data_IF_091396914583
#
_entry.id   IF_091396914583
#
_cell.length_a   1.000
_cell.length_b   1.000
_cell.length_c   1.000
_cell.angle_alpha   90.00
_cell.angle_beta   90.00
_cell.angle_gamma   90.00
#
_symmetry.space_group_name_H-M   'P 1'
#
loop_
_entity.id
_entity.type
_entity.pdbx_description
1 polymer ?
#
# COMPACT_ATOMS: atom_id res chain seq x y z
N UNK A 1 12.00 -11.17 2.13
CA UNK A 1 12.44 -11.30 3.16
C UNK A 1 11.86 -12.62 3.84
N UNK A 2 10.73 -12.81 3.99
CA UNK A 2 10.17 -14.11 4.26
C UNK A 2 10.33 -15.59 4.03
N UNK A 3 11.71 -15.38 2.77
CA UNK A 3 12.06 -16.50 2.16
C UNK A 3 13.63 -16.71 2.13
N UNK A 4 14.10 -15.77 3.15
CA UNK A 4 15.01 -15.77 3.31
C UNK A 4 15.83 -16.40 4.86
N UNK A 5 15.04 -16.60 5.86
CA UNK A 5 15.18 -16.76 6.66
C UNK A 5 14.16 -18.29 7.14
N UNK A 6 14.65 -19.23 6.43
CA UNK A 6 13.94 -20.49 6.01
C UNK A 6 14.07 -21.74 7.15
N UNK A 7 14.72 -20.99 8.47
CA UNK A 7 14.91 -21.61 9.31
C UNK A 7 14.04 -21.31 10.46
N UNK A 8 14.46 -19.92 10.92
CA UNK A 8 13.72 -19.57 12.07
C UNK A 8 13.87 -18.14 11.64
N UNK A 9 12.44 -17.67 11.86
CA UNK A 9 11.91 -16.03 12.10
C UNK A 9 12.55 -15.71 13.49
N UNK A 10 12.99 -14.49 12.81
CA UNK A 10 13.34 -13.46 14.06
C UNK A 10 12.15 -12.86 14.96
N UNK A 11 12.59 -13.18 16.43
CA UNK A 11 11.36 -13.14 17.57
C UNK A 11 11.08 -11.41 17.09
N UNK A 12 11.67 -10.19 16.84
CA UNK A 12 10.70 -8.98 16.51
C UNK A 12 10.10 -9.04 15.38
N UNK A 13 10.40 -9.61 14.44
CA UNK A 13 9.41 -9.45 13.33
C UNK A 13 8.18 -10.69 13.64
N UNK A 14 8.37 -11.58 13.71
CA UNK A 14 7.13 -12.36 14.38
C UNK A 14 5.99 -11.69 15.59
N UNK A 15 6.45 -10.81 16.48
CA UNK A 15 5.78 -9.87 17.10
C UNK A 15 5.23 -8.91 16.28
N UNK A 16 5.76 -8.49 15.76
CA UNK A 16 5.52 -6.73 14.85
C UNK A 16 4.23 -7.61 13.67
N UNK A 17 4.62 -8.62 13.42
CA UNK A 17 3.60 -9.26 12.69
C UNK A 17 2.22 -9.57 13.18
N UNK A 18 2.02 -10.09 14.23
CA UNK A 18 1.46 -10.35 15.52
C UNK A 18 0.25 -9.00 15.58
N UNK A 19 0.91 -7.68 16.16
CA UNK A 19 0.75 -6.60 16.05
C UNK A 19 0.03 -6.10 14.97
N UNK A 20 1.03 -5.62 14.00
CA UNK A 20 0.19 -5.05 12.68
C UNK A 20 -0.90 -5.75 12.23
N UNK A 21 -0.98 -7.06 11.97
CA UNK A 21 -1.94 -7.83 11.81
C UNK A 21 -3.00 -7.75 12.37
N UNK A 22 -3.06 -8.23 13.60
CA UNK A 22 -4.33 -7.82 14.91
C UNK A 22 -4.75 -6.24 14.66
N UNK A 23 -4.42 -5.72 15.07
CA UNK A 23 -4.40 -3.72 14.84
C UNK A 23 -5.38 -3.85 13.47
N UNK A 24 -4.54 -4.22 11.99
CA UNK A 24 -5.14 -4.07 10.99
C UNK A 24 -6.31 -4.88 10.85
N UNK A 25 -6.52 -5.91 11.50
CA UNK A 25 -8.01 -6.37 11.37
C UNK A 25 -8.69 -6.11 12.38
N UNK A 26 -8.35 -5.01 13.15
CA UNK A 26 -9.73 -4.53 14.10
C UNK A 26 -9.75 -3.00 13.65
N UNK A 27 -9.41 -2.13 12.33
CA UNK A 27 -9.22 -1.14 12.01
C UNK A 27 -10.90 -0.73 11.05
N UNK A 28 -10.73 -1.71 10.42
CA UNK A 28 -12.16 -1.51 9.62
C UNK A 28 -12.87 -3.01 9.49
N UNK A 29 -13.98 -3.07 8.88
CA UNK A 29 -14.64 -4.09 8.34
C UNK A 29 -14.42 -5.03 7.28
N UNK A 30 -13.98 -4.39 6.37
CA UNK A 30 -12.93 -5.35 5.57
C UNK A 30 -11.79 -6.12 5.87
N UNK A 31 -11.49 -5.64 6.50
CA UNK A 31 -9.81 -5.90 7.15
C UNK A 31 -9.70 -7.65 7.10
N UNK A 32 -10.72 -8.44 7.77
CA UNK A 32 -10.38 -9.82 8.18
C UNK A 32 -9.69 -10.71 6.50
N UNK A 33 -10.78 -9.72 5.55
CA UNK A 33 -10.68 -10.32 3.92
C UNK A 33 -9.03 -9.87 3.47
N UNK A 34 -8.70 -9.04 3.85
CA UNK A 34 -7.05 -8.49 3.34
C UNK A 34 -6.34 -9.26 4.11
N UNK A 35 -6.44 -9.56 5.85
CA UNK A 35 -5.65 -10.82 5.82
C UNK A 35 -5.82 -12.17 5.36
N UNK A 36 -6.70 -12.55 5.47
CA UNK A 36 -6.87 -13.51 5.11
C UNK A 36 -6.57 -13.92 3.53
N UNK A 37 -6.35 -13.04 2.57
CA UNK A 37 -5.79 -12.66 1.68
C UNK A 37 -4.00 -13.06 1.71
N UNK A 38 -3.45 -12.20 2.57
CA UNK A 38 -2.23 -11.97 2.64
C UNK A 38 -2.02 -13.32 3.37
N UNK A 39 -2.06 -13.97 3.82
CA UNK A 39 -2.48 -15.48 4.96
C UNK A 39 -1.89 -16.36 3.82
N UNK A 40 -3.18 -16.30 2.87
CA UNK A 40 -3.10 -17.25 1.48
C UNK A 40 -2.09 -17.01 0.47
N UNK A 41 -1.51 -15.97 0.51
CA UNK A 41 -0.62 -15.51 -0.37
C UNK A 41 1.11 -16.12 0.19
N UNK A 42 1.01 -16.05 1.70
CA UNK A 42 2.29 -17.11 2.25
C UNK A 42 2.04 -18.33 2.09
N UNK A 43 0.49 -18.82 2.41
CA UNK A 43 0.65 -19.99 2.43
C UNK A 43 0.77 -20.74 0.79
N UNK A 44 0.66 -20.27 -0.04
CA UNK A 44 0.66 -20.34 -1.88
C UNK A 44 2.16 -20.27 -2.12
N UNK A 45 3.05 -19.15 -1.31
CA UNK A 45 4.48 -19.10 -1.46
C UNK A 45 5.11 -20.25 -0.71
N UNK A 46 5.22 -20.89 0.29
CA UNK A 46 5.60 -21.77 1.54
C UNK A 46 5.43 -22.80 0.83
N UNK A 47 4.23 -23.00 0.68
CA UNK A 47 3.17 -24.42 0.95
C UNK A 47 2.61 -24.68 2.36
N UNK A 48 1.30 -25.28 2.29
CA UNK A 48 1.11 -25.42 3.19
C UNK A 48 1.36 -26.47 4.45
N UNK A 49 2.12 -27.90 3.64
CA UNK A 49 2.72 -28.30 4.75
C UNK A 49 4.19 -28.22 5.77
N UNK A 50 4.26 -27.05 4.83
CA UNK A 50 5.66 -26.03 5.22
C UNK A 50 5.55 -25.62 6.32
N UNK A 51 4.50 -24.33 6.12
CA UNK A 51 3.89 -23.54 6.90
C UNK A 51 3.19 -24.24 8.35
N UNK A 52 2.75 -25.40 8.13
CA UNK A 52 1.99 -26.02 9.13
C UNK A 52 3.22 -26.57 10.01
N UNK A 53 4.16 -27.11 9.72
CA UNK A 53 5.47 -28.31 10.38
C UNK A 53 5.90 -26.84 11.30
N UNK A 54 6.23 -25.21 10.40
CA UNK A 54 7.15 -24.53 11.22
C UNK A 54 5.90 -24.16 11.98
N UNK A 55 4.99 -23.62 12.24
CA UNK A 55 4.09 -23.10 13.43
C UNK A 55 3.68 -24.42 14.19
N UNK A 56 3.80 -25.51 13.86
CA UNK A 56 3.38 -26.54 14.79
C UNK A 56 4.86 -26.88 15.70
N UNK A 57 6.28 -26.49 15.65
CA UNK A 57 7.25 -26.55 15.90
C UNK A 57 7.67 -25.53 16.76
N UNK A 58 7.20 -24.59 16.75
CA UNK A 58 7.42 -22.55 17.12
C UNK A 58 5.99 -22.22 18.10
N UNK A 59 6.80 -22.27 19.45
CA UNK A 59 5.56 -21.88 20.17
C UNK A 59 5.01 -20.16 20.25
N UNK A 60 6.56 -20.36 19.64
CA UNK A 60 6.61 -18.48 19.04
C UNK A 60 5.57 -18.06 18.18
N UNK A 61 5.36 -18.48 16.64
CA UNK A 61 4.35 -18.51 16.04
C UNK A 61 3.01 -19.47 16.68
N UNK A 62 2.66 -20.29 17.36
CA UNK A 62 1.52 -20.40 17.81
C UNK A 62 1.24 -19.57 18.41
N UNK A 63 1.34 -18.52 19.36
CA UNK A 63 0.96 -17.67 19.79
C UNK A 63 0.69 -16.47 18.76
N UNK A 64 1.72 -16.43 17.96
CA UNK A 64 1.40 -15.44 16.70
C UNK A 64 0.22 -15.35 15.95
N UNK A 65 -0.10 -16.74 15.71
CA UNK A 65 -1.24 -17.14 14.79
C UNK A 65 -2.25 -17.34 15.86
N UNK A 66 -2.30 -17.93 17.20
CA UNK A 66 -3.53 -17.85 17.70
C UNK A 66 -3.98 -16.00 18.09
N UNK A 67 -3.18 -15.41 18.43
CA UNK A 67 -3.66 -13.66 18.65
C UNK A 67 -4.12 -13.27 17.16
N UNK A 68 -3.55 -13.26 15.77
CA UNK A 68 -4.32 -12.64 14.71
C UNK A 68 -5.74 -13.72 14.63
N UNK A 69 -5.68 -14.93 15.10
CA UNK A 69 -6.65 -15.84 14.49
C UNK A 69 -7.82 -15.03 15.74
N UNK A 70 -7.76 -14.63 17.00
CA UNK A 70 -8.81 -14.04 18.01
C UNK A 70 -9.08 -12.94 17.43
N UNK A 71 -8.01 -12.12 17.49
CA UNK A 71 -8.22 -10.57 16.75
C UNK A 71 -9.44 -10.56 15.76
N UNK A 72 -9.18 -11.98 14.66
CA UNK A 72 -9.64 -12.08 13.43
C UNK A 72 -11.36 -12.06 14.02
N UNK A 73 -11.56 -13.21 15.04
CA UNK A 73 -13.02 -14.11 15.11
C UNK A 73 -13.68 -12.38 16.08
N UNK A 74 -13.00 -12.02 16.82
CA UNK A 74 -13.38 -11.00 17.56
C UNK A 74 -13.80 -9.81 16.57
N UNK A 75 -13.26 -9.49 15.46
CA UNK A 75 -13.71 -8.50 14.52
C UNK A 75 -14.87 -9.13 13.58
N UNK A 76 -14.75 -10.27 13.45
CA UNK A 76 -15.85 -10.86 12.44
C UNK A 76 -17.31 -11.13 12.81
N UNK A 77 -16.88 -11.54 14.65
CA UNK A 77 -18.42 -11.68 15.23
C UNK A 77 -18.65 -10.37 15.62
N UNK A 78 -17.60 -9.06 15.55
CA UNK A 78 -18.64 -8.05 15.77
C UNK A 78 -18.89 -7.51 14.47
N UNK A 79 -18.36 -7.64 13.26
CA UNK A 79 -19.12 -7.33 11.93
C UNK A 79 -20.24 -7.90 11.54
N UNK A 80 -20.37 -8.83 11.78
CA UNK A 80 -22.07 -9.77 11.73
C UNK A 80 -23.10 -9.17 12.69
N UNK A 81 -22.74 -9.51 13.84
CA UNK A 81 -23.70 -8.79 14.89
C UNK A 81 -24.20 -7.64 14.88
N UNK A 82 -22.75 -6.75 14.86
CA UNK A 82 -23.61 -5.46 14.23
C UNK A 82 -23.73 -4.59 13.21
N UNK A 83 -23.72 -5.55 11.85
CA UNK A 83 -24.28 -5.52 10.75
C UNK A 83 -23.06 -4.21 9.85
N UNK A 84 -21.95 -4.15 10.38
CA UNK A 84 -21.39 -3.05 10.09
C UNK A 84 -20.91 -2.50 8.30
N UNK A 85 -21.50 -3.49 7.69
CA UNK A 85 -21.32 -3.54 6.67
C UNK A 85 -22.46 -2.86 5.91
N UNK A 86 -23.16 -3.17 6.55
CA UNK A 86 -24.58 -2.22 6.03
C UNK A 86 -25.04 -0.59 5.65
N UNK A 87 -23.37 -0.29 5.28
CA UNK A 87 -23.67 1.33 4.53
C UNK A 87 -25.10 1.73 4.19
N UNK A 88 -25.46 3.00 4.74
CA UNK A 88 -26.25 3.86 3.69
C UNK A 88 -25.95 3.85 2.45
N UNK A 89 -27.34 4.07 1.81
CA UNK A 89 -27.30 4.55 0.01
C UNK A 89 -26.86 5.63 0.19
N UNK A 90 -25.61 5.96 -0.42
CA UNK A 90 -25.13 7.07 -0.56
C UNK A 90 -24.66 7.50 -2.04
N UNK A 91 -24.76 6.52 -2.39
CA UNK A 91 -23.54 6.34 -3.77
C UNK A 91 -24.36 7.11 -4.41
N UNK A 92 -23.68 7.22 -6.04
CA UNK A 92 -24.59 7.63 -7.17
C UNK A 92 -25.98 6.32 -7.47
N UNK A 93 -26.99 7.21 -7.53
CA UNK A 93 -28.41 6.12 -7.52
C UNK A 93 -28.17 5.71 -9.24
N UNK A 94 -27.94 3.85 -8.98
CA UNK A 94 -28.71 2.87 -10.03
C UNK A 94 -29.76 2.64 -9.94
N UNK A 95 -30.06 3.16 -11.47
CA UNK A 95 -31.54 2.33 -11.46
C UNK A 95 -31.56 0.80 -11.26
N UNK A 96 -32.93 0.49 -10.70
CA UNK A 96 -33.16 -0.88 -9.89
C UNK A 96 -32.88 -1.64 -11.26
N UNK A 97 -33.79 -1.38 -12.24
CA UNK A 97 -34.03 -2.10 -13.75
C UNK A 97 -32.55 -2.17 -15.01
N UNK A 98 -31.33 -1.42 -14.25
CA UNK A 98 -30.24 -1.42 -15.13
C UNK A 98 -29.74 -2.65 -15.06
N UNK A 99 -29.23 -3.02 -16.19
CA UNK A 99 -28.79 -4.39 -16.58
C UNK A 99 -27.63 -4.93 -15.89
N UNK A 100 -27.19 -6.13 -15.25
CA UNK A 100 -26.20 -6.31 -14.51
C UNK A 100 -24.62 -6.03 -15.33
N UNK A 101 -24.61 -5.71 -16.94
CA UNK A 101 -23.57 -5.61 -17.49
C UNK A 101 -23.26 -3.62 -17.15
N UNK A 102 -24.77 -3.24 -17.68
CA UNK A 102 -24.94 -1.75 -17.65
C UNK A 102 -24.23 -0.95 -16.03
N UNK A 103 -24.12 -2.01 -15.34
CA UNK A 103 -24.25 -1.55 -13.86
C UNK A 103 -22.21 -2.02 -13.78
N UNK A 104 -21.86 -3.11 -14.64
CA UNK A 104 -20.18 -3.71 -14.18
C UNK A 104 -19.36 -2.30 -15.73
N UNK A 105 -20.36 -1.87 -16.40
CA UNK A 105 -19.47 -0.80 -17.38
C UNK A 105 -19.43 0.72 -16.56
N UNK A 106 -20.78 0.96 -16.11
CA UNK A 106 -20.77 1.79 -15.04
C UNK A 106 -19.88 2.01 -13.78
N UNK A 107 -19.03 0.76 -13.43
CA UNK A 107 -18.44 0.95 -12.30
C UNK A 107 -16.83 0.29 -12.67
N UNK A 108 -16.73 0.01 -13.59
CA UNK A 108 -15.73 0.44 -14.71
C UNK A 108 -14.93 1.57 -14.93
N UNK A 109 -16.12 2.71 -15.31
CA UNK A 109 -15.89 3.87 -15.91
C UNK A 109 -14.96 4.64 -14.06
N UNK A 110 -15.82 3.79 -13.04
CA UNK A 110 -15.01 4.66 -11.85
C UNK A 110 -13.48 4.26 -11.31
N UNK A 111 -13.24 3.36 -12.06
CA UNK A 111 -11.90 2.27 -11.57
C UNK A 111 -10.72 3.60 -11.55
N UNK A 112 -10.50 4.36 -12.59
CA UNK A 112 -9.59 5.21 -12.80
C UNK A 112 -9.72 6.42 -11.47
N UNK A 113 -10.85 6.23 -11.02
CA UNK A 113 -11.18 7.74 -9.87
C UNK A 113 -10.29 6.87 -8.59
N UNK A 114 -10.75 5.49 -8.88
CA UNK A 114 -10.38 4.65 -7.64
C UNK A 114 -9.19 4.73 -7.30
N UNK A 115 -7.98 4.47 -8.21
CA UNK A 115 -7.18 4.44 -8.34
C UNK A 115 -6.37 5.99 -7.89
N UNK A 116 -6.59 6.90 -8.57
CA UNK A 116 -6.57 8.03 -7.86
C UNK A 116 -6.79 8.46 -6.76
N UNK A 117 -7.75 7.74 -6.18
CA UNK A 117 -7.95 8.01 -4.74
C UNK A 117 -6.68 7.19 -3.51
N UNK A 118 -6.23 6.33 -4.57
CA UNK A 118 -5.43 5.25 -3.87
C UNK A 118 -3.65 5.96 -3.30
N UNK A 119 -3.85 7.02 -5.00
CA UNK A 119 -2.51 7.86 -4.49
C UNK A 119 -2.28 8.81 -3.46
N UNK A 120 -3.57 9.68 -4.17
CA UNK A 120 -3.83 10.86 -3.01
C UNK A 120 -5.17 11.77 -3.42
N UNK A 121 -6.49 11.45 -3.04
CA UNK A 121 -7.26 12.73 -2.72
C UNK A 121 -7.28 13.31 -1.78
N UNK A 122 -6.75 14.34 -1.49
CA UNK A 122 -6.86 15.14 0.23
C UNK A 122 -7.94 15.41 0.85
N UNK A 123 -8.11 15.48 2.16
CA UNK A 123 -9.77 15.73 2.83
C UNK A 123 -10.34 14.85 2.43
N UNK A 124 -11.33 15.59 2.54
CA UNK A 124 -13.09 14.88 2.27
C UNK A 124 -12.97 14.86 0.51
N UNK A 125 -11.79 13.92 0.06
CA UNK A 125 -12.31 13.61 -1.53
C UNK A 125 -12.17 14.60 -2.82
N UNK A 126 -11.40 15.97 -2.17
CA UNK A 126 -11.82 17.12 -3.11
C UNK A 126 -10.77 17.52 -3.19
N UNK A 127 -9.52 17.43 -2.71
CA UNK A 127 -8.25 18.14 -2.91
C UNK A 127 -7.39 17.23 -4.26
N UNK A 128 -7.45 17.41 -5.46
CA UNK A 128 -6.55 16.69 -6.30
C UNK A 128 -5.13 17.13 -5.91
N UNK A 129 -4.12 16.42 -6.21
CA UNK A 129 -2.86 16.75 -6.29
C UNK A 129 -2.62 16.85 -7.05
N UNK A 130 -0.71 17.97 -7.57
CA UNK A 130 -0.99 18.16 -8.91
C UNK A 130 -0.41 16.82 -9.96
N UNK A 131 -0.34 16.96 -11.14
CA UNK A 131 -0.62 16.23 -12.20
C UNK A 131 0.69 15.25 -11.81
N UNK A 132 1.69 15.90 -11.50
CA UNK A 132 3.10 15.38 -11.56
C UNK A 132 3.48 14.19 -10.68
N UNK A 133 2.45 14.19 -9.79
CA UNK A 133 2.15 13.13 -8.55
C UNK A 133 1.46 11.80 -9.34
N UNK A 134 0.53 11.49 -9.69
CA UNK A 134 0.01 10.91 -10.65
C UNK A 134 0.65 10.19 -11.35
N UNK A 135 1.08 10.92 -12.60
CA UNK A 135 1.93 10.45 -13.43
C UNK A 135 3.38 9.75 -12.87
N UNK A 136 3.75 10.35 -11.61
CA UNK A 136 5.18 9.53 -11.37
C UNK A 136 4.69 8.30 -10.71
N UNK A 137 3.37 7.78 -9.76
CA UNK A 137 2.66 6.61 -8.97
C UNK A 137 2.61 5.88 -10.12
N UNK A 138 1.72 6.29 -11.06
CA UNK A 138 1.64 5.41 -12.44
C UNK A 138 2.43 5.12 -13.52
N UNK A 139 3.99 5.25 -13.43
CA UNK A 139 5.18 5.17 -13.69
C UNK A 139 5.75 4.10 -13.06
N UNK A 140 6.03 4.11 -11.64
CA UNK A 140 6.73 3.69 -10.80
C UNK A 140 5.87 2.00 -9.90
N UNK A 141 4.86 2.30 -9.85
CA UNK A 141 3.74 0.88 -9.22
C UNK A 141 4.10 0.07 -10.74
N UNK A 142 3.63 0.45 -11.84
CA UNK A 142 3.41 -0.54 -12.66
C UNK A 142 4.86 -1.13 -12.99
N UNK A 143 5.68 -0.26 -13.03
CA UNK A 143 7.51 -1.01 -13.43
C UNK A 143 7.67 -1.74 -12.52
N UNK A 144 7.94 -1.72 -11.18
CA UNK A 144 7.77 -2.35 -9.91
C UNK A 144 7.15 -3.79 -10.11
N UNK A 145 5.64 -3.61 -10.54
CA UNK A 145 4.89 -4.82 -10.79
C UNK A 145 5.66 -5.72 -12.24
N UNK A 146 6.08 -4.67 -13.09
CA UNK A 146 6.17 -5.48 -14.29
C UNK A 146 7.43 -6.44 -14.08
N UNK A 147 8.92 -5.46 -13.45
CA UNK A 147 10.07 -6.20 -12.91
C UNK A 147 10.02 -7.60 -11.96
N UNK A 148 8.95 -7.19 -11.13
CA UNK A 148 8.59 -8.79 -10.57
C UNK A 148 7.91 -9.52 -11.04
N UNK A 149 7.32 -9.68 -12.10
CA UNK A 149 6.94 -10.62 -12.97
C UNK A 149 7.76 -11.42 -13.93
N UNK A 150 8.79 -10.20 -14.46
CA UNK A 150 9.96 -11.00 -15.08
C UNK A 150 10.53 -11.27 -14.82
N UNK A 151 11.39 -11.33 -12.92
CA UNK A 151 11.88 -11.41 -12.21
C UNK A 151 11.74 -13.07 -11.86
N UNK A 152 10.24 -13.13 -11.33
CA UNK A 152 9.78 -13.84 -10.23
C UNK A 152 10.08 -15.56 -11.03
N UNK A 153 9.80 -16.54 -9.88
CA UNK A 153 9.00 -18.28 -10.23
C UNK A 153 7.36 -17.71 -10.47
N UNK A 154 7.37 -18.59 -11.22
CA UNK A 154 5.79 -19.20 -11.66
C UNK A 154 5.57 -19.18 -10.57
N UNK A 155 5.16 -19.39 -9.43
CA UNK A 155 4.08 -19.19 -8.37
C UNK A 155 3.97 -17.57 -7.25
N UNK A 156 5.24 -16.66 -7.86
CA UNK A 156 5.78 -15.06 -7.44
C UNK A 156 4.77 -14.73 -8.26
N UNK A 157 4.99 -14.85 -9.43
CA UNK A 157 4.40 -14.08 -10.48
C UNK A 157 2.93 -14.15 -10.29
N UNK A 158 2.26 -15.65 -9.94
CA UNK A 158 1.31 -15.82 -9.74
C UNK A 158 0.22 -14.73 -8.69
N UNK A 159 1.26 -14.83 -7.86
CA UNK A 159 0.67 -14.05 -6.27
C UNK A 159 0.88 -12.70 -7.14
N UNK A 160 1.73 -12.38 -6.87
CA UNK A 160 2.04 -11.02 -7.38
C UNK A 160 1.02 -10.17 -8.39
N UNK A 161 0.50 -10.84 -9.47
CA UNK A 161 -0.23 -10.61 -10.14
C UNK A 161 -1.78 -10.79 -9.62
N UNK A 162 -2.25 -11.82 -8.88
CA UNK A 162 -3.61 -12.26 -8.22
C UNK A 162 -3.94 -11.14 -7.03
N UNK A 163 -2.76 -10.87 -6.43
CA UNK A 163 -2.62 -9.73 -5.64
C UNK A 163 -3.17 -7.98 -6.14
N UNK A 164 -2.49 -7.80 -7.49
CA UNK A 164 -2.86 -6.79 -8.16
C UNK A 164 -4.10 -7.14 -8.74
N UNK A 165 -4.67 -7.97 -9.35
CA UNK A 165 -5.55 -8.04 -9.89
C UNK A 165 -6.57 -8.00 -8.77
N UNK A 166 -6.74 -8.98 -7.95
CA UNK A 166 -7.85 -8.49 -6.81
C UNK A 166 -8.03 -7.11 -5.85
N UNK A 167 -6.68 -5.83 -6.09
CA UNK A 167 -7.25 -5.07 -6.06
C UNK A 167 -8.07 -4.06 -6.93
N UNK A 168 -8.56 -4.51 -7.91
CA UNK A 168 -9.54 -3.73 -8.62
C UNK A 168 -11.05 -4.86 -8.92
N UNK A 169 -10.37 -6.27 -8.80
CA UNK A 169 -11.75 -7.02 -8.83
C UNK A 169 -12.59 -7.50 -7.96
N UNK A 170 -12.02 -7.06 -6.82
CA UNK A 170 -12.88 -7.30 -5.25
C UNK A 170 -13.83 -5.87 -5.76
N UNK A 171 -13.37 -4.80 -5.63
CA UNK A 171 -14.26 -3.34 -5.24
C UNK A 171 -15.12 -3.39 -6.54
N UNK A 172 -14.97 -3.97 -7.85
CA UNK A 172 -15.54 -4.14 -9.19
C UNK A 172 -16.97 -5.02 -8.70
N UNK A 173 -16.31 -6.11 -8.27
CA UNK A 173 -17.59 -7.19 -7.85
C UNK A 173 -18.31 -6.85 -6.90
N UNK A 174 -17.94 -6.22 -5.62
CA UNK A 174 -18.78 -6.18 -4.41
C UNK A 174 -19.43 -4.87 -4.44
N UNK A 175 -19.08 -4.15 -5.66
CA UNK A 175 -19.94 -2.69 -5.91
C UNK A 175 -21.19 -3.10 -6.66
N UNK A 176 -20.70 -4.15 -8.24
CA UNK A 176 -21.69 -3.94 -9.40
C UNK A 176 -22.18 -5.48 -8.71
N UNK A 177 -22.30 -5.60 -7.69
CA UNK A 177 -23.30 -7.01 -7.10
C UNK A 177 -24.58 -6.05 -5.91
N UNK A 178 -23.89 -5.01 -5.42
CA UNK A 178 -24.54 -4.33 -4.33
C UNK A 178 -25.37 -2.60 -5.07
N UNK A 179 -24.72 -2.52 -6.23
CA UNK A 179 -25.22 -0.89 -6.63
C UNK A 179 -26.21 -0.79 -6.57
N UNK A 180 -27.04 -1.92 -7.02
CA UNK A 180 -29.12 -1.64 -6.95
C UNK A 180 -29.62 -1.24 -5.29
N UNK A 181 -28.86 -1.65 -4.21
CA UNK A 181 -29.02 -1.25 -3.03
C UNK A 181 -28.32 0.08 -2.42
N UNK A 182 -27.04 0.48 -1.98
CA UNK A 182 -26.12 0.76 -1.66
C UNK A 182 -25.84 1.84 -2.62
N UNK A 183 -25.98 2.09 -3.96
CA UNK A 183 -25.30 3.06 -4.76
C UNK A 183 -23.83 2.93 -5.67
N UNK A 184 -23.38 3.22 -6.41
CA UNK A 184 -22.00 3.24 -6.40
C UNK A 184 -20.89 3.60 -4.76
N UNK A 185 -20.93 2.97 -4.09
CA UNK A 185 -19.65 3.69 -3.16
C UNK A 185 -18.66 2.34 -2.64
N UNK A 186 -17.68 3.29 -3.48
CA UNK A 186 -16.04 2.38 -2.91
C UNK A 186 -14.78 3.40 -2.73
N UNK A 187 -14.13 3.41 -2.22
CA UNK A 187 -12.91 4.54 -2.42
C UNK A 187 -11.65 3.95 -2.60
N UNK A 188 -10.65 4.24 -2.77
CA UNK A 188 -9.77 4.06 -3.36
C UNK A 188 -8.87 3.02 -1.93
N UNK A 189 -8.77 3.94 -1.02
CA UNK A 189 -8.61 3.91 0.13
C UNK A 189 -8.97 2.03 0.97
N UNK A 190 -9.95 1.92 -0.01
CA UNK A 190 -10.96 0.33 0.98
C UNK A 190 -9.62 -0.60 0.40
N UNK A 191 -9.60 -0.51 -0.84
CA UNK A 191 -8.15 -1.22 -1.60
C UNK A 191 -6.90 -1.09 -1.30
N UNK A 192 -6.44 -0.13 -0.74
CA UNK A 192 -5.21 0.27 -0.51
C UNK A 192 -4.07 -0.72 0.13
N UNK A 193 -4.46 -1.47 1.39
CA UNK A 193 -3.99 -2.22 1.70
C UNK A 193 -3.53 -3.86 1.01
N UNK A 194 -4.50 -3.96 0.15
CA UNK A 194 -4.25 -5.28 -1.18
C UNK A 194 -3.03 -4.26 -2.14
N UNK A 195 -2.98 -3.16 -2.34
CA UNK A 195 -1.81 -2.49 -3.72
C UNK A 195 -0.89 -2.62 -2.90
N UNK A 196 -0.77 -1.89 -1.83
CA UNK A 196 0.37 -2.17 -1.03
C UNK A 196 1.13 -3.29 -0.93
N UNK A 197 0.36 -4.08 -0.27
CA UNK A 197 0.70 -5.52 -0.29
C UNK A 197 1.40 -5.79 -1.71
N UNK A 198 0.55 -5.93 -2.92
CA UNK A 198 1.13 -6.66 -3.62
C UNK A 198 2.44 -5.57 -4.55
N UNK A 199 2.90 -4.26 -3.88
CA UNK A 199 3.96 -3.77 -4.26
C UNK A 199 5.13 -4.04 -3.57
N UNK A 200 5.22 -4.51 -2.23
CA UNK A 200 5.67 -4.76 -1.17
C UNK A 200 5.95 -6.39 -1.59
N UNK A 201 5.32 -7.48 -2.27
CA UNK A 201 5.48 -8.58 -2.54
C UNK A 201 6.50 -8.51 -4.42
N UNK A 202 5.99 -7.58 -4.59
CA UNK A 202 6.61 -7.37 -5.94
C UNK A 202 7.98 -6.57 -5.63
N UNK A 203 8.46 -5.89 -5.06
CA UNK A 203 9.44 -5.49 -4.38
C UNK A 203 10.37 -6.81 -3.97
N UNK A 204 10.06 -7.37 -3.02
CA UNK A 204 10.46 -8.74 -2.56
C UNK A 204 10.61 -10.12 -3.50
N UNK A 205 9.96 -9.91 -4.24
CA UNK A 205 10.49 -11.06 -5.84
C UNK A 205 11.31 -10.10 -6.57
N UNK A 206 11.03 -9.19 -6.70
CA UNK A 206 12.50 -8.62 -7.93
C UNK A 206 13.80 -8.41 -7.05
N UNK A 207 13.73 -8.70 -5.55
CA UNK A 207 15.23 -8.70 -5.05
C UNK A 207 15.64 -10.07 -5.01
N UNK A 208 16.81 -10.61 -5.11
CA UNK A 208 17.55 -11.29 -5.21
C UNK A 208 17.45 -12.04 -3.28
N UNK A 209 17.47 -13.36 -3.44
CA UNK A 209 17.55 -13.85 -1.97
C UNK A 209 19.66 -13.84 -1.32
N UNK A 210 19.70 -13.50 -0.22
CA UNK A 210 20.85 -13.86 -0.10
C UNK A 210 21.88 -12.82 -0.18
N UNK A 211 23.60 -13.09 0.50
CA UNK A 211 25.06 -12.81 -0.08
C UNK A 211 24.94 -12.05 -1.59
N UNK A 212 24.02 -13.33 -2.45
CA UNK A 212 24.16 -12.51 -4.05
C UNK A 212 23.63 -11.22 -4.13
N UNK A 213 22.55 -10.90 -2.65
CA UNK A 213 22.16 -9.27 -3.03
C UNK A 213 23.37 -8.27 -3.05
N UNK A 214 24.46 -8.64 -1.91
CA UNK A 214 25.39 -7.75 -2.61
C UNK A 214 26.39 -7.54 -3.79
N UNK A 215 26.34 -9.01 -4.22
CA UNK A 215 27.64 -9.02 -5.15
C UNK A 215 26.90 -8.41 -6.58
N UNK A 216 25.63 -8.55 -6.86
CA UNK A 216 25.02 -8.13 -8.44
C UNK A 216 24.71 -7.13 -8.37
N UNK A 217 24.85 -5.79 -7.86
CA UNK A 217 24.00 -4.26 -7.44
C UNK A 217 24.86 -3.73 -8.69
N UNK A 218 24.36 -3.39 -9.94
CA UNK A 218 25.34 -2.67 -11.23
C UNK A 218 24.69 -1.34 -10.67
N UNK A 219 25.90 -0.26 -11.04
CA UNK A 219 25.86 1.03 -11.11
C UNK A 219 23.89 1.56 -11.49
N UNK A 220 23.41 1.27 -12.36
CA UNK A 220 22.09 1.44 -13.41
C UNK A 220 21.10 0.73 -12.43
N UNK A 221 21.12 -0.12 -11.35
CA UNK A 221 19.75 -0.48 -10.42
C UNK A 221 20.08 0.43 -9.44
N UNK A 222 21.26 0.90 -9.06
CA UNK A 222 21.30 1.28 -7.76
C UNK A 222 21.17 3.09 -8.35
N UNK A 223 21.49 3.56 -9.02
CA UNK A 223 20.87 4.66 -9.86
C UNK A 223 19.43 5.02 -10.33
N UNK A 224 18.76 3.90 -10.75
CA UNK A 224 17.27 3.43 -10.94
C UNK A 224 16.49 3.56 -8.96
N UNK A 225 17.02 3.12 -8.48
CA UNK A 225 16.37 3.09 -6.98
C UNK A 225 16.51 4.27 -6.43
N UNK A 226 18.19 4.91 -6.42
CA UNK A 226 17.78 6.24 -6.05
C UNK A 226 17.09 7.53 -6.75
N UNK A 227 17.07 7.33 -8.24
CA UNK A 227 15.99 7.90 -8.87
C UNK A 227 14.72 7.96 -8.26
N UNK A 228 13.90 6.63 -8.13
CA UNK A 228 13.19 6.24 -7.42
C UNK A 228 12.97 7.16 -6.28
N UNK A 229 13.70 6.70 -5.08
CA UNK A 229 13.76 7.37 -4.12
C UNK A 229 13.43 9.34 -3.65
N UNK A 230 14.06 9.80 -5.02
CA UNK A 230 14.26 11.47 -5.45
C UNK A 230 12.83 11.69 -5.84
N UNK A 231 11.95 11.16 -6.35
CA UNK A 231 10.95 11.24 -7.39
C UNK A 231 9.69 11.06 -6.09
N UNK A 232 9.95 10.15 -5.15
CA UNK A 232 8.77 10.22 -4.49
C UNK A 232 8.84 10.81 -3.21
N UNK A 233 10.30 11.43 -2.90
CA UNK A 233 10.58 12.60 -1.95
C UNK A 233 9.97 13.61 -2.55
N UNK A 234 10.19 13.81 -3.83
CA UNK A 234 9.80 15.25 -4.29
C UNK A 234 8.07 15.31 -4.35
N UNK A 235 7.29 14.16 -4.64
CA UNK A 235 6.13 14.14 -4.83
C UNK A 235 5.25 13.99 -3.40
N UNK A 236 5.78 13.60 -2.30
CA UNK A 236 5.45 13.75 -1.06
C UNK A 236 5.69 15.32 -0.33
N UNK A 237 6.52 16.13 -1.22
CA UNK A 237 6.91 17.46 -0.51
C UNK A 237 5.77 18.57 -1.07
N UNK A 238 5.15 17.91 -2.79
CA UNK A 238 4.11 18.68 -3.20
C UNK A 238 2.65 18.47 -2.74
N UNK A 239 2.46 16.80 -2.07
CA UNK A 239 1.94 16.24 -1.51
C UNK A 239 1.34 17.33 0.03
N UNK A 240 1.79 17.43 0.30
CA UNK A 240 2.74 18.33 2.25
C UNK A 240 1.95 19.52 1.65
N UNK A 241 2.81 20.35 1.14
CA UNK A 241 2.81 21.87 -0.35
C UNK A 241 1.07 21.52 -0.04
N UNK A 242 0.55 20.57 -1.06
CA UNK A 242 -0.73 20.78 -1.36
C UNK A 242 -1.88 20.56 -0.51
N UNK A 243 -1.48 19.52 0.96
CA UNK A 243 -2.55 19.59 1.72
C UNK A 243 -2.78 20.62 2.35
N UNK A 244 -1.30 21.73 3.01
CA UNK A 244 -1.32 22.74 3.80
C UNK A 244 -2.05 23.67 2.82
N UNK A 245 -1.49 24.08 1.43
CA UNK A 245 -2.83 25.04 0.77
C UNK A 245 -4.03 24.92 1.09
N UNK A 246 -4.40 23.94 0.90
CA UNK A 246 -5.91 23.29 1.10
C UNK A 246 -6.56 24.06 2.25
N UNK A 247 -5.47 23.25 3.71
CA UNK A 247 -5.59 24.16 4.85
C UNK A 247 -5.90 25.69 5.15
N UNK A 248 -4.89 25.78 4.80
CA UNK A 248 -5.01 27.60 4.87
C UNK A 248 -5.78 28.54 3.79
N UNK A 249 -5.99 28.20 2.86
CA UNK A 249 -6.57 29.25 1.73
C UNK A 249 -7.67 28.31 0.76
N UNK A 250 -8.00 26.98 1.07
CA UNK A 250 -9.15 26.17 0.52
C UNK A 250 -8.53 25.67 -0.72
N UNK A 251 -9.09 24.82 -1.67
CA UNK A 251 -9.01 24.15 -3.10
C UNK A 251 -8.58 25.53 -3.93
N UNK A 252 -9.02 26.36 -3.68
CA UNK A 252 -9.15 27.36 -5.38
C UNK A 252 -8.03 28.23 -4.70
N UNK A 253 -7.69 28.51 -3.55
CA UNK A 253 -7.12 29.48 -2.88
C UNK A 253 -5.29 29.56 -3.90
N UNK A 254 -4.73 31.18 -3.57
CA UNK A 254 -3.87 31.49 -3.87
C UNK A 254 -2.39 30.34 -4.23
N UNK A 255 -1.41 30.12 -4.93
CA UNK A 255 -0.60 29.48 -4.57
C UNK A 255 0.61 29.28 -3.69
N UNK A 256 0.82 31.44 -3.65
CA UNK A 256 1.29 31.64 -2.96
C UNK A 256 1.01 32.10 -1.77
N UNK A 257 -0.07 31.22 -1.01
CA UNK A 257 -0.30 31.44 0.21
C UNK A 257 0.20 31.51 1.70
N UNK A 258 1.46 31.15 1.92
CA UNK A 258 2.43 31.71 2.71
C UNK A 258 2.79 32.88 2.71
N UNK A 259 2.44 33.27 1.81
CA UNK A 259 3.14 34.89 1.91
C UNK A 259 2.25 36.06 2.23
N UNK A 260 0.74 35.59 2.09
CA UNK A 260 -0.35 36.34 3.00
C UNK A 260 -0.72 35.80 4.26
N UNK A 261 -1.27 36.16 5.01
CA UNK A 261 -2.32 35.71 6.19
C UNK A 261 -3.67 35.36 5.96
N UNK A 262 -3.89 34.83 4.96
CA UNK A 262 -5.13 34.49 4.84
C UNK A 262 -5.60 33.17 5.25
N UNK A 263 -6.15 33.33 5.93
CA UNK A 263 -7.04 32.01 7.05
C UNK A 263 -6.13 31.12 7.62
N UNK A 264 -6.39 30.07 7.99
CA UNK A 264 -5.81 29.09 9.13
C UNK A 264 -4.32 28.28 8.55
N UNK A 265 -3.52 28.80 10.15
CA UNK A 265 -2.09 28.47 9.93
C UNK A 265 -1.48 27.61 10.96
N UNK A 266 -1.05 26.34 10.76
CA UNK A 266 0.16 25.73 11.83
C UNK A 266 0.04 26.77 12.66
N UNK A 267 0.70 25.71 14.16
CA UNK A 267 0.78 26.65 15.29
C UNK A 267 2.27 27.61 14.74
N UNK A 268 3.20 26.62 14.42
CA UNK A 268 4.55 27.29 14.30
C UNK A 268 4.52 27.84 13.12
N UNK A 269 3.74 28.27 12.43
CA UNK A 269 3.23 29.19 11.14
C UNK A 269 3.92 28.49 9.85
N UNK A 270 3.12 28.78 8.33
CA UNK A 270 3.17 27.91 7.32
C UNK A 270 4.69 28.02 6.84
N UNK A 271 5.54 28.89 6.90
CA UNK A 271 6.92 28.57 6.34
C UNK A 271 7.46 27.45 6.95
N UNK A 272 7.54 27.40 8.22
CA UNK A 272 8.35 26.84 9.52
C UNK A 272 7.77 25.24 9.16
N UNK A 273 6.14 24.99 9.17
CA UNK A 273 5.60 23.80 8.57
C UNK A 273 6.59 23.44 7.35
N UNK A 274 6.60 24.11 6.17
CA UNK A 274 6.81 23.62 4.82
C UNK A 274 8.28 23.24 4.90
N UNK A 275 8.92 24.30 5.95
CA UNK A 275 10.57 23.36 5.91
C UNK A 275 10.76 21.96 6.79
N UNK A 276 9.72 22.11 7.51
CA UNK A 276 9.69 20.87 8.86
C UNK A 276 9.51 19.50 8.03
N UNK A 277 8.15 19.65 6.50
CA UNK A 277 7.59 18.61 6.41
C UNK A 277 8.86 18.27 4.89
N UNK A 278 9.86 19.00 4.70
CA UNK A 278 10.42 19.38 3.17
C UNK A 278 11.49 18.65 4.32
N UNK A 279 11.95 19.20 5.26
CA UNK A 279 13.29 18.33 6.14
C UNK A 279 13.33 17.20 6.63
N UNK A 280 11.76 16.56 6.94
CA UNK A 280 11.28 15.26 7.56
C UNK A 280 11.03 14.50 6.09
N UNK A 281 10.57 14.33 5.39
CA UNK A 281 10.86 14.30 4.06
C UNK A 281 12.10 13.62 3.42
N UNK A 282 12.99 14.89 3.44
CA UNK A 282 14.23 14.71 2.98
C UNK A 282 15.29 13.80 3.88
N UNK A 283 15.30 13.74 4.98
CA UNK A 283 15.68 13.04 5.97
C UNK A 283 15.45 11.48 6.11
N UNK A 284 14.25 11.09 5.85
CA UNK A 284 13.74 9.67 5.43
C UNK A 284 14.74 9.18 4.24
N UNK A 285 14.58 10.31 3.34
CA UNK A 285 15.26 9.68 1.54
C UNK A 285 16.84 9.73 1.96
N UNK A 286 17.56 10.29 2.81
CA UNK A 286 18.79 10.66 2.81
C UNK A 286 19.15 9.39 3.86
N UNK A 287 18.23 8.74 4.75
CA UNK A 287 18.54 7.61 5.49
C UNK A 287 18.44 6.46 4.59
N UNK A 288 17.31 6.38 3.85
CA UNK A 288 17.24 5.56 2.68
C UNK A 288 18.56 5.40 1.69
N UNK A 289 19.14 6.51 1.14
CA UNK A 289 19.90 6.63 0.12
C UNK A 289 21.27 6.56 1.22
N UNK A 290 21.20 6.62 2.54
CA UNK A 290 22.95 6.05 3.09
C UNK A 290 22.59 4.49 3.40
N UNK A 291 21.81 4.38 3.62
CA UNK A 291 21.76 2.67 3.56
C UNK A 291 21.56 1.54 2.57
N UNK A 292 21.38 2.36 1.22
CA UNK A 292 21.59 1.93 -0.20
C UNK A 292 23.01 1.82 -0.38
N UNK A 293 24.16 2.92 0.24
CA UNK A 293 25.18 3.25 0.22
C UNK A 293 26.39 2.38 0.75
N UNK A 294 25.90 2.39 1.87
CA UNK A 294 26.37 1.31 3.37
C UNK A 294 26.34 0.04 3.05
N UNK A 295 25.44 -0.66 2.19
CA UNK A 295 24.62 -1.83 2.37
C UNK A 295 25.47 -2.45 1.21
N UNK A 296 26.37 -1.64 0.56
CA UNK A 296 27.12 -2.13 -0.94
C UNK A 296 28.22 -3.14 0.01
N UNK A 297 28.48 -4.48 -0.72
CA UNK A 297 29.88 -4.92 -0.80
C UNK A 297 30.91 -4.42 -0.80
N UNK A 298 32.11 -3.67 -0.36
CA UNK A 298 33.24 -3.42 -0.22
C UNK A 298 34.02 -4.86 -1.89
N UNK A 299 33.84 -3.87 -2.80
CA UNK A 299 34.80 -4.74 -3.92
C UNK A 299 36.18 -4.61 -3.07
N UNK A 300 36.78 -5.80 -3.95
CA UNK A 300 37.72 -6.02 -2.92
C UNK A 300 39.31 -5.56 -4.03
N UNK A 301 39.77 -4.83 -4.03
CA UNK A 301 40.61 -3.79 -5.06
C UNK A 301 41.36 -5.02 -6.18
N UNK A 302 41.18 -6.10 -5.87
CA UNK A 302 42.26 -7.24 -6.69
C UNK A 302 41.16 -7.72 -7.74
N UNK A 303 40.05 -7.43 -8.02
CA UNK A 303 38.97 -7.87 -9.54
C UNK A 303 39.14 -6.84 -10.36
N UNK A 304 39.96 -5.82 -10.41
CA UNK A 304 40.52 -5.31 -11.29
C UNK A 304 41.79 -5.05 -11.98
#
# INVERSE_FOLDING_TARGET
>A
WGLEYREKAPRGLAIMMAVVASVFVLIRGLSPVWVALGALSLVLLVGPVRLFQQVRHSRLLQIVAGVIFAAALIATAWIITQGTLNILPVGAPVTKNDSLLTIIHLVLNTVQFWLRESVGVLGWVDTTLPHEVYLAWYGVVPLVLIVALVRGRWMERFVVAGLAGLTVAIPVTLVSLHARQLGIVWQGRDSMPLAVGAVIMACAVATPPGPQRARNWNLLEEGAISTVIVLLTWENVLSFYTNLRRYAVGRDGPATFFLHHLGWAPPIGQIPALILGTMTTGAFAGVLLLWIWFAQPRRDPLDA
#
